data_IF_465174189443
#
_entry.id   IF_465174189443
#
_cell.length_a   1.000
_cell.length_b   1.000
_cell.length_c   1.000
_cell.angle_alpha   90.00
_cell.angle_beta   90.00
_cell.angle_gamma   90.00
#
_symmetry.space_group_name_H-M   'P 1'
#
loop_
_entity.id
_entity.type
_entity.pdbx_description
1 polymer ?
#
# COMPACT_ATOMS: atom_id res chain seq x y z
N UNK A 1 -1.60 -33.61 19.63
CA UNK A 1 -0.62 -32.77 18.38
C UNK A 1 -1.13 -32.18 17.49
N UNK A 2 -0.94 -31.05 17.98
CA UNK A 2 -1.65 -29.76 17.05
C UNK A 2 -0.84 -30.18 15.21
N UNK A 3 -1.80 -29.92 14.55
CA UNK A 3 -1.98 -29.33 13.39
C UNK A 3 -0.82 -28.20 13.14
N UNK A 4 -0.11 -27.62 13.55
CA UNK A 4 0.65 -26.18 13.41
C UNK A 4 2.01 -26.91 13.58
N UNK A 5 2.28 -28.02 14.71
CA UNK A 5 3.47 -28.27 15.05
C UNK A 5 4.08 -29.21 13.52
N UNK A 6 3.26 -29.65 13.51
CA UNK A 6 3.65 -30.88 12.09
C UNK A 6 4.42 -29.80 10.64
N UNK A 7 3.41 -28.40 10.55
CA UNK A 7 3.51 -27.33 9.67
C UNK A 7 5.00 -26.74 9.24
N UNK A 8 5.23 -26.50 10.67
CA UNK A 8 6.87 -25.83 11.25
C UNK A 8 7.92 -27.09 10.85
N UNK A 9 7.53 -27.85 11.95
CA UNK A 9 8.97 -29.07 11.56
C UNK A 9 9.01 -29.49 9.69
N UNK A 10 8.18 -29.38 9.36
CA UNK A 10 8.30 -29.63 8.48
C UNK A 10 9.18 -28.64 6.72
N UNK A 11 8.28 -27.62 7.34
CA UNK A 11 8.82 -26.15 6.81
C UNK A 11 10.37 -25.30 7.15
N UNK A 12 10.72 -25.81 8.28
CA UNK A 12 11.87 -25.07 8.43
C UNK A 12 13.42 -25.84 7.76
N UNK A 13 13.06 -26.90 8.06
CA UNK A 13 14.33 -27.67 7.88
C UNK A 13 14.36 -27.01 5.99
N UNK A 14 13.19 -27.77 5.05
CA UNK A 14 13.12 -27.48 4.03
C UNK A 14 13.69 -25.78 3.81
N UNK A 15 13.44 -24.85 4.17
CA UNK A 15 13.89 -23.18 3.94
C UNK A 15 15.42 -23.57 4.40
N UNK A 16 15.74 -24.26 5.60
CA UNK A 16 17.59 -23.73 5.61
C UNK A 16 18.28 -24.95 4.50
N UNK A 17 17.95 -26.05 4.06
CA UNK A 17 18.33 -26.93 3.26
C UNK A 17 18.24 -26.42 1.68
N UNK A 18 17.58 -25.88 1.20
CA UNK A 18 16.92 -25.19 0.17
C UNK A 18 17.93 -23.89 0.32
N UNK A 19 17.77 -23.03 0.78
CA UNK A 19 19.07 -21.59 1.15
C UNK A 19 20.71 -22.00 0.93
N UNK A 20 20.53 -23.40 1.68
CA UNK A 20 22.07 -23.73 1.49
C UNK A 20 22.56 -24.37 0.70
N UNK A 21 22.04 -25.30 -0.45
CA UNK A 21 22.63 -25.84 -1.46
C UNK A 21 22.13 -25.56 -2.65
N UNK A 22 23.27 -25.07 -3.50
CA UNK A 22 23.71 -24.59 -4.57
C UNK A 22 22.40 -24.75 -5.62
N UNK A 23 22.77 -23.19 -6.25
CA UNK A 23 22.94 -22.71 -7.68
C UNK A 23 22.53 -23.75 -8.83
N UNK A 24 21.50 -24.88 -8.66
CA UNK A 24 21.81 -25.79 -9.77
C UNK A 24 20.40 -26.91 -9.95
N UNK A 25 19.23 -26.45 -9.74
CA UNK A 25 18.24 -27.31 -9.69
C UNK A 25 17.36 -26.44 -10.88
N UNK A 26 16.55 -27.16 -11.83
CA UNK A 26 15.77 -26.69 -12.89
C UNK A 26 14.40 -26.06 -11.61
N UNK A 27 13.96 -24.70 -12.45
CA UNK A 27 12.68 -24.25 -11.69
C UNK A 27 11.52 -25.33 -11.38
N UNK A 28 11.16 -25.80 -10.38
CA UNK A 28 9.65 -26.96 -10.07
C UNK A 28 8.83 -25.94 -9.70
N UNK A 29 8.16 -25.11 -11.35
CA UNK A 29 7.09 -24.33 -11.48
C UNK A 29 5.82 -25.27 -11.09
N UNK A 30 5.74 -26.14 -9.81
CA UNK A 30 4.62 -26.82 -9.36
C UNK A 30 4.34 -26.60 -7.24
N UNK A 31 3.43 -24.93 -7.38
CA UNK A 31 2.41 -25.00 -6.62
C UNK A 31 2.43 -24.82 -5.17
N UNK A 32 3.49 -25.74 -4.53
CA UNK A 32 3.37 -25.72 -2.65
C UNK A 32 4.76 -25.93 -2.67
N UNK A 33 5.85 -25.24 -2.77
CA UNK A 33 7.07 -25.08 -2.50
C UNK A 33 7.83 -23.64 -2.04
N UNK A 34 8.23 -23.54 -0.61
CA UNK A 34 8.86 -21.96 -0.51
C UNK A 34 9.44 -21.86 -1.50
N UNK A 35 9.86 -20.29 -1.08
CA UNK A 35 10.53 -19.36 -2.44
C UNK A 35 12.21 -19.31 -1.51
N UNK A 36 12.85 -19.58 -3.13
CA UNK A 36 14.85 -19.83 -2.75
C UNK A 36 15.56 -19.08 -3.43
N UNK A 37 14.62 -18.14 -4.04
CA UNK A 37 15.47 -16.47 -4.80
C UNK A 37 16.70 -16.42 -3.70
N UNK A 38 17.32 -15.85 -4.19
CA UNK A 38 18.67 -15.37 -3.22
C UNK A 38 18.35 -14.03 -2.47
N UNK A 39 17.31 -12.93 -2.80
CA UNK A 39 16.73 -12.36 -2.68
C UNK A 39 15.70 -12.55 -1.38
N UNK A 40 14.84 -13.95 -1.52
CA UNK A 40 14.48 -14.37 -0.64
C UNK A 40 14.81 -14.88 0.45
N UNK A 41 16.15 -15.74 0.46
CA UNK A 41 16.75 -16.14 1.18
C UNK A 41 17.56 -15.26 2.14
N UNK A 42 17.59 -14.06 1.50
CA UNK A 42 18.11 -12.49 2.18
C UNK A 42 17.33 -12.11 3.24
N UNK A 43 16.01 -11.99 2.54
CA UNK A 43 14.75 -11.75 3.32
C UNK A 43 14.46 -12.75 4.76
N UNK A 44 14.35 -14.11 4.12
CA UNK A 44 14.65 -14.67 5.36
C UNK A 44 14.99 -14.69 6.81
N UNK A 45 16.53 -14.47 6.14
CA UNK A 45 18.10 -14.21 6.98
C UNK A 45 17.34 -13.15 7.90
N UNK A 46 16.71 -12.16 7.46
CA UNK A 46 16.62 -10.94 8.00
C UNK A 46 15.97 -10.56 9.31
N UNK A 47 14.31 -11.64 8.66
CA UNK A 47 13.41 -11.96 9.78
C UNK A 47 13.62 -12.74 11.13
N UNK A 48 14.38 -13.40 10.58
CA UNK A 48 15.53 -14.28 11.55
C UNK A 48 15.68 -13.91 12.57
N UNK A 49 16.36 -12.60 12.31
CA UNK A 49 17.06 -11.62 13.04
C UNK A 49 15.83 -11.22 14.50
N UNK A 50 14.72 -11.26 14.08
CA UNK A 50 14.06 -10.39 15.05
C UNK A 50 13.02 -11.36 15.76
N UNK A 51 12.86 -12.28 15.19
CA UNK A 51 11.88 -13.50 15.65
C UNK A 51 12.87 -14.17 16.98
N UNK A 52 11.87 -14.78 18.05
CA UNK A 52 12.03 -15.07 19.37
C UNK A 52 11.71 -16.68 18.93
N UNK A 53 12.47 -17.27 18.96
CA UNK A 53 12.52 -19.35 18.35
C UNK A 53 12.75 -19.99 19.55
N UNK A 54 12.45 -19.01 21.26
CA UNK A 54 12.20 -19.75 22.54
C UNK A 54 10.66 -19.85 22.57
N UNK A 55 9.77 -18.84 22.21
CA UNK A 55 8.49 -19.27 22.34
C UNK A 55 7.45 -19.95 21.27
N UNK A 56 6.40 -21.22 21.73
CA UNK A 56 5.73 -21.25 20.05
C UNK A 56 4.77 -20.42 20.17
N UNK A 57 4.55 -19.92 18.67
CA UNK A 57 3.82 -19.54 17.81
C UNK A 57 2.47 -19.93 18.41
N UNK A 58 2.23 -21.25 18.55
CA UNK A 58 0.78 -21.38 18.58
C UNK A 58 -0.01 -20.55 19.86
N UNK A 59 1.17 -20.64 21.24
CA UNK A 59 0.87 -19.86 22.36
C UNK A 59 0.88 -18.38 22.01
N UNK A 60 2.26 -17.82 21.59
CA UNK A 60 2.21 -16.43 21.50
C UNK A 60 2.83 -15.96 20.10
N UNK A 61 1.95 -15.87 18.90
CA UNK A 61 2.38 -15.90 18.07
C UNK A 61 2.92 -14.47 17.68
N UNK A 62 2.52 -13.53 18.29
CA UNK A 62 3.37 -11.88 18.24
C UNK A 62 4.79 -11.98 18.91
N UNK A 63 4.56 -12.44 20.07
CA UNK A 63 5.99 -12.67 20.59
C UNK A 63 7.11 -13.92 19.76
N UNK A 64 6.78 -14.72 19.32
CA UNK A 64 7.26 -15.42 18.49
C UNK A 64 7.77 -14.97 17.02
N UNK A 65 6.83 -13.75 16.30
CA UNK A 65 7.55 -13.44 15.52
C UNK A 65 8.33 -12.00 15.43
N UNK A 66 7.57 -11.38 16.40
CA UNK A 66 8.34 -9.79 16.75
C UNK A 66 8.90 -9.44 18.06
N UNK A 67 9.26 -10.50 19.03
CA UNK A 67 9.87 -10.18 20.61
C UNK A 67 11.20 -10.03 20.33
N UNK A 68 12.24 -10.48 19.40
CA UNK A 68 13.73 -10.24 19.01
C UNK A 68 13.75 -8.88 18.72
N UNK A 69 13.06 -8.06 18.32
CA UNK A 69 13.17 -6.67 17.36
C UNK A 69 13.14 -5.71 18.12
N UNK A 70 12.82 -5.41 19.38
CA UNK A 70 13.38 -4.09 20.61
C UNK A 70 14.65 -4.36 20.48
N UNK A 71 15.68 -5.82 20.54
CA UNK A 71 16.81 -6.03 20.78
C UNK A 71 17.94 -6.20 19.55
N UNK A 72 17.06 -6.54 18.82
CA UNK A 72 17.96 -6.41 17.20
C UNK A 72 17.52 -5.05 16.34
N UNK A 73 16.84 -4.56 16.87
CA UNK A 73 16.77 -3.06 16.11
C UNK A 73 17.44 -2.68 15.22
N UNK A 74 18.78 -2.24 15.92
CA UNK A 74 19.99 -1.63 14.98
C UNK A 74 20.26 -2.39 13.85
N UNK A 75 20.39 -4.30 13.96
CA UNK A 75 20.48 -5.04 12.93
C UNK A 75 19.87 -5.30 12.07
N UNK A 76 18.53 -5.31 12.39
CA UNK A 76 17.69 -4.88 11.41
C UNK A 76 17.64 -4.02 10.46
N UNK A 77 17.41 -2.41 11.18
CA UNK A 77 17.75 -1.21 10.22
C UNK A 77 18.96 -1.30 9.22
N UNK A 78 20.39 -2.03 9.67
CA UNK A 78 21.84 -2.14 9.20
C UNK A 78 21.31 -2.91 8.08
N UNK A 79 20.65 -3.83 8.41
CA UNK A 79 20.08 -4.62 7.00
C UNK A 79 18.95 -4.41 6.54
N UNK A 80 18.21 -3.38 6.83
CA UNK A 80 17.24 -3.05 6.06
C UNK A 80 18.18 -1.32 5.04
N UNK A 81 18.63 -0.82 5.60
CA UNK A 81 19.32 0.21 4.24
C UNK A 81 19.79 -0.66 3.60
N UNK A 82 20.02 -2.04 3.46
CA UNK A 82 20.59 -2.33 2.41
C UNK A 82 19.99 -3.30 1.81
N UNK A 83 18.35 -3.25 2.33
CA UNK A 83 17.83 -4.14 1.11
C UNK A 83 16.42 -3.99 1.48
N UNK A 84 16.00 -2.85 0.89
CA UNK A 84 14.69 -1.62 0.51
C UNK A 84 13.46 -2.82 1.39
N UNK A 85 13.57 -2.95 2.82
CA UNK A 85 12.39 -3.68 3.55
C UNK A 85 11.46 -2.84 4.08
N UNK A 86 12.38 -1.40 4.47
CA UNK A 86 11.93 -0.32 5.23
C UNK A 86 10.42 0.35 4.84
N UNK A 87 9.20 0.25 5.52
CA UNK A 87 8.33 0.81 5.56
C UNK A 87 8.50 2.39 5.74
N UNK A 88 8.98 2.89 4.82
CA UNK A 88 9.03 4.45 5.05
C UNK A 88 8.75 4.89 3.35
N UNK A 89 7.28 5.86 3.72
CA UNK A 89 6.79 6.11 2.71
C UNK A 89 7.25 7.86 1.94
N UNK A 90 8.67 8.19 2.95
CA UNK A 90 9.26 8.83 2.29
C UNK A 90 10.23 8.60 0.77
N UNK A 91 10.01 7.68 0.64
CA UNK A 91 10.48 7.02 -1.03
C UNK A 91 9.65 7.07 -2.00
N UNK A 92 8.44 6.55 -1.93
CA UNK A 92 7.37 7.59 -2.73
C UNK A 92 6.79 8.76 -2.46
N UNK A 93 6.74 9.15 -1.62
CA UNK A 93 6.92 10.66 -1.22
C UNK A 93 7.98 11.64 -2.67
N UNK A 94 9.61 11.06 -2.58
CA UNK A 94 10.37 12.04 -3.16
C UNK A 94 10.05 11.46 -4.39
N UNK A 95 9.62 10.28 -4.81
CA UNK A 95 9.63 10.14 -6.46
C UNK A 95 8.28 10.82 -6.75
N UNK A 96 7.19 11.13 -6.53
CA UNK A 96 6.18 12.26 -6.42
C UNK A 96 6.47 13.56 -6.34
N UNK A 97 7.11 14.04 -5.65
CA UNK A 97 7.92 15.52 -5.73
C UNK A 97 8.91 15.65 -6.96
N UNK A 98 10.14 14.29 -7.52
CA UNK A 98 10.69 14.34 -8.66
C UNK A 98 9.53 14.78 -10.00
N UNK A 99 8.40 13.88 -10.00
CA UNK A 99 7.68 13.42 -10.87
C UNK A 99 6.99 15.45 -11.00
N UNK A 100 6.62 15.58 -10.22
CA UNK A 100 5.84 17.36 -9.65
C UNK A 100 6.89 18.25 -10.18
N UNK A 101 8.29 18.16 -10.56
CA UNK A 101 9.35 19.05 -10.16
C UNK A 101 9.63 18.89 -11.58
N UNK A 102 9.49 17.74 -12.74
CA UNK A 102 10.07 17.59 -13.83
C UNK A 102 8.58 18.15 -15.22
N UNK A 103 7.67 17.76 -14.80
CA UNK A 103 6.36 18.78 -15.31
C UNK A 103 6.43 19.88 -14.87
N UNK A 104 6.92 20.36 -13.73
CA UNK A 104 6.39 22.29 -13.76
C UNK A 104 7.77 22.82 -14.31
N UNK A 105 9.46 22.07 -14.40
CA UNK A 105 10.46 22.47 -15.17
C UNK A 105 10.02 22.86 -16.38
N UNK A 106 9.35 22.06 -17.17
CA UNK A 106 9.23 22.53 -18.53
C UNK A 106 7.79 23.43 -18.57
N UNK A 107 8.08 24.31 -20.29
CA UNK A 107 7.33 24.94 -20.67
C UNK A 107 5.81 24.39 -21.54
N UNK A 108 5.22 24.74 -20.95
CA UNK A 108 3.78 24.33 -21.66
C UNK A 108 3.29 25.43 -21.86
N UNK A 109 1.73 25.87 -23.08
CA UNK A 109 0.89 26.72 -22.72
C UNK A 109 0.03 25.65 -21.71
N UNK A 110 -0.74 26.53 -20.65
CA UNK A 110 -1.63 25.88 -19.75
C UNK A 110 -3.25 26.71 -19.09
N UNK A 111 -3.97 26.20 -18.77
CA UNK A 111 -4.78 26.46 -18.12
C UNK A 111 -4.34 27.21 -16.90
N UNK A 112 -4.84 28.27 -16.40
CA UNK A 112 -4.89 29.43 -15.26
C UNK A 112 -4.77 28.62 -13.86
N UNK A 113 -5.06 27.58 -13.40
CA UNK A 113 -4.77 27.19 -12.70
C UNK A 113 -3.33 26.34 -12.18
N UNK A 114 -3.18 25.68 -12.91
CA UNK A 114 -1.89 24.98 -13.69
C UNK A 114 -0.91 26.04 -13.69
N UNK A 115 -0.74 26.79 -14.18
CA UNK A 115 0.11 28.30 -14.74
C UNK A 115 0.30 28.83 -13.25
N UNK A 116 -0.80 29.38 -12.14
CA UNK A 116 -0.29 29.86 -11.00
C UNK A 116 0.34 28.72 -10.17
N UNK A 117 0.29 27.39 -10.02
CA UNK A 117 1.15 26.24 -9.44
C UNK A 117 2.69 26.15 -9.92
N UNK A 118 2.79 26.31 -10.59
CA UNK A 118 3.82 26.46 -11.48
C UNK A 118 4.35 27.52 -11.13
N UNK A 119 4.15 29.04 -11.37
CA UNK A 119 4.40 30.15 -10.99
C UNK A 119 5.15 30.68 -9.74
N UNK A 120 4.30 29.74 -8.44
CA UNK A 120 4.69 29.52 -7.63
C UNK A 120 5.73 28.73 -6.86
N UNK A 121 6.07 27.38 -7.66
CA UNK A 121 6.75 26.70 -7.69
C UNK A 121 8.17 27.16 -7.99
N UNK A 122 7.85 28.32 -9.36
CA UNK A 122 9.44 28.45 -9.67
C UNK A 122 10.09 29.92 -9.02
N UNK A 123 8.61 30.51 -8.56
CA UNK A 123 8.98 31.89 -7.71
C UNK A 123 9.96 31.34 -6.57
N UNK A 124 9.49 30.36 -5.53
CA UNK A 124 10.28 29.33 -4.49
C UNK A 124 11.54 28.93 -5.01
N UNK A 125 11.66 28.89 -5.96
CA UNK A 125 13.12 28.10 -6.49
C UNK A 125 13.69 28.61 -6.65
N UNK A 126 13.77 30.17 -7.14
CA UNK A 126 14.54 31.35 -7.76
C UNK A 126 15.28 32.11 -5.96
N UNK A 127 16.56 31.99 -5.51
CA UNK A 127 16.93 32.79 -4.61
C UNK A 127 18.04 33.34 -4.85
N UNK A 128 18.07 34.82 -4.66
CA UNK A 128 18.83 35.94 -4.96
C UNK A 128 18.76 35.59 -6.53
N UNK A 129 18.25 35.19 -7.36
CA UNK A 129 17.98 35.48 -8.64
C UNK A 129 19.17 33.91 -9.17
N UNK A 130 19.65 33.17 -8.36
CA UNK A 130 19.98 31.51 -8.62
C UNK A 130 19.30 30.91 -8.21
N UNK A 131 19.19 29.54 -8.97
CA UNK A 131 18.19 28.32 -8.75
C UNK A 131 18.22 27.04 -7.45
N UNK A 132 17.83 27.02 -6.74
CA UNK A 132 17.55 26.35 -5.20
C UNK A 132 18.14 25.09 -6.13
N UNK A 133 18.83 24.36 -5.32
CA UNK A 133 18.74 22.56 -5.26
C UNK A 133 18.32 22.19 -4.44
N UNK A 134 17.73 22.89 -3.29
CA UNK A 134 16.63 22.53 -2.43
C UNK A 134 14.88 22.65 -3.04
N UNK A 135 14.35 21.66 -3.61
CA UNK A 135 12.98 21.65 -4.30
C UNK A 135 11.86 21.00 -3.43
N UNK A 136 12.87 20.04 -1.92
CA UNK A 136 11.58 20.09 -1.23
C UNK A 136 10.61 20.70 -0.55
N UNK A 137 11.28 21.78 -0.48
CA UNK A 137 10.95 23.31 0.35
C UNK A 137 9.48 23.81 -0.51
N UNK A 138 9.95 24.19 -1.75
CA UNK A 138 8.95 25.19 -2.88
C UNK A 138 8.11 23.41 -2.97
N UNK A 139 8.24 22.56 -3.19
CA UNK A 139 7.17 21.53 -3.10
C UNK A 139 6.06 21.54 -1.91
N UNK A 140 6.46 21.55 -1.20
CA UNK A 140 5.88 21.91 0.53
C UNK A 140 4.61 23.21 0.21
N UNK A 141 5.65 24.18 -0.24
CA UNK A 141 4.85 25.35 -0.27
C UNK A 141 3.64 25.34 -1.32
N UNK A 142 4.32 24.56 -2.40
CA UNK A 142 3.24 24.40 -3.35
C UNK A 142 1.99 23.70 -3.13
N UNK A 143 2.51 22.76 -2.46
CA UNK A 143 1.30 21.53 -2.31
C UNK A 143 0.29 22.07 -1.34
N UNK A 144 0.64 23.54 -0.01
CA UNK A 144 0.01 23.80 0.95
C UNK A 144 -1.00 24.63 -0.12
N UNK A 145 -1.25 25.14 -0.79
CA UNK A 145 -2.14 25.74 -1.72
C UNK A 145 -2.78 24.95 -2.92
N UNK A 146 -2.28 24.13 -3.67
CA UNK A 146 -2.62 23.36 -4.76
C UNK A 146 -2.00 21.73 -4.46
N UNK A 147 -2.78 21.60 -3.45
CA UNK A 147 -2.96 20.20 -3.06
C UNK A 147 -3.42 19.16 -3.85
N UNK A 148 -4.31 19.54 -4.36
CA UNK A 148 -5.41 18.65 -5.10
C UNK A 148 -5.10 18.86 -6.41
N UNK A 149 -4.79 19.42 -7.54
CA UNK A 149 -4.13 19.68 -8.34
C UNK A 149 -2.34 19.43 -8.16
N UNK A 150 -1.41 19.17 -7.29
CA UNK A 150 -0.62 18.58 -7.23
C UNK A 150 -0.98 16.84 -7.81
N UNK A 151 -1.93 16.54 -6.79
CA UNK A 151 -2.33 15.22 -7.15
C UNK A 151 -2.83 15.02 -8.44
N UNK A 152 -3.77 15.95 -8.96
CA UNK A 152 -3.70 16.07 -10.55
C UNK A 152 -2.95 15.75 -11.69
N UNK A 153 -1.70 16.20 -11.07
CA UNK A 153 -0.23 16.47 -11.80
C UNK A 153 -0.05 15.20 -12.02
N UNK A 154 0.41 15.01 -10.97
CA UNK A 154 1.21 13.25 -10.18
C UNK A 154 -0.02 12.14 -11.41
N UNK A 155 -1.28 11.87 -10.92
CA UNK A 155 -1.81 10.92 -11.79
C UNK A 155 -2.17 11.01 -13.58
N UNK A 156 -1.12 12.50 -14.09
CA UNK A 156 -1.64 12.61 -15.91
C UNK A 156 0.21 12.05 -15.73
N UNK A 157 0.74 12.13 -15.33
CA UNK A 157 2.28 11.99 -15.26
C UNK A 157 2.39 10.95 -16.93
N UNK A 158 3.61 10.78 -17.43
CA UNK A 158 3.83 10.36 -18.91
C UNK A 158 4.06 8.99 -18.38
N UNK A 159 3.68 8.39 -17.24
CA UNK A 159 3.64 7.02 -16.94
C UNK A 159 2.38 6.08 -16.32
N UNK A 160 1.35 6.55 -17.39
CA UNK A 160 -0.32 6.09 -17.48
C UNK A 160 -0.53 4.68 -17.45
N UNK A 161 0.10 4.16 -17.80
CA UNK A 161 0.46 2.96 -18.61
C UNK A 161 0.44 2.14 -17.15
N UNK A 162 2.00 2.80 -16.72
CA UNK A 162 2.23 1.68 -14.74
C UNK A 162 1.64 1.97 -14.48
N UNK A 163 1.04 3.64 -14.18
CA UNK A 163 -0.28 3.52 -12.98
C UNK A 163 -1.26 2.95 -13.48
N UNK A 164 -1.78 2.65 -14.88
CA UNK A 164 -2.75 1.48 -15.21
C UNK A 164 -2.21 0.26 -14.30
N UNK A 165 -1.30 -0.58 -14.49
CA UNK A 165 -0.87 -1.72 -13.56
C UNK A 165 -0.82 -1.77 -12.97
N UNK A 166 -0.79 -0.53 -11.76
CA UNK A 166 -0.64 -0.30 -10.55
C UNK A 166 -1.63 -0.67 -9.81
N UNK A 167 -2.70 0.05 -10.47
CA UNK A 167 -4.32 0.23 -10.20
C UNK A 167 -4.96 -1.27 -10.25
N UNK A 168 -4.32 -1.76 -11.62
CA UNK A 168 -5.19 -3.34 -11.56
C UNK A 168 -4.53 -4.29 -10.47
N UNK A 169 -3.24 -4.12 -10.34
CA UNK A 169 -2.67 -5.05 -9.31
C UNK A 169 -3.42 -5.08 -7.92
N UNK A 170 -3.50 -3.79 -7.49
CA UNK A 170 -4.08 -3.47 -6.13
C UNK A 170 -5.83 -3.67 -6.66
N UNK A 171 -6.77 -3.62 -7.70
CA UNK A 171 -8.03 -3.86 -7.39
C UNK A 171 -7.67 -5.36 -7.57
N UNK A 172 -7.32 -6.20 -8.20
CA UNK A 172 -6.91 -8.13 -8.11
C UNK A 172 -6.99 -8.21 -6.85
N UNK A 173 -5.96 -7.41 -5.84
CA UNK A 173 -6.16 -7.69 -4.15
C UNK A 173 -6.72 -7.38 -3.65
N UNK A 174 -7.97 -6.13 -4.03
CA UNK A 174 -8.90 -5.85 -3.29
C UNK A 174 -10.47 -6.77 -3.65
N UNK A 175 -10.02 -7.86 -4.77
CA UNK A 175 -10.82 -8.49 -5.13
C UNK A 175 -11.06 -10.11 -4.33
N UNK A 176 -9.14 -10.71 -3.58
CA UNK A 176 -9.08 -11.27 -3.19
C UNK A 176 -9.51 -11.38 -1.45
N UNK A 177 -8.94 -10.10 -1.04
CA UNK A 177 -9.52 -9.77 -0.03
C UNK A 177 -10.63 -9.62 0.21
N UNK A 178 -11.67 -9.20 -0.49
CA UNK A 178 -13.33 -9.73 -0.39
C UNK A 178 -14.06 -10.88 -0.33
N UNK A 179 -12.85 -11.45 -1.04
CA UNK A 179 -13.67 -13.10 -1.35
C UNK A 179 -13.06 -13.82 -0.48
N UNK A 180 -11.83 -13.58 0.52
CA UNK A 180 -11.14 -14.34 1.95
C UNK A 180 -12.47 -13.60 2.92
N UNK A 181 -12.81 -12.16 3.10
CA UNK A 181 -13.89 -12.27 3.98
C UNK A 181 -15.34 -12.26 4.42
N UNK A 182 -15.87 -12.44 2.82
CA UNK A 182 -16.97 -13.34 2.37
C UNK A 182 -16.95 -14.41 2.87
N UNK A 183 -15.98 -15.35 2.66
CA UNK A 183 -15.45 -16.61 3.20
C UNK A 183 -15.55 -16.93 4.60
N UNK A 184 -14.92 -15.95 5.22
CA UNK A 184 -15.06 -16.05 7.21
C UNK A 184 -16.66 -15.98 7.33
N UNK A 185 -17.30 -15.03 6.62
CA UNK A 185 -18.24 -14.53 7.10
C UNK A 185 -19.14 -16.11 7.37
N UNK A 186 -19.18 -16.33 6.18
CA UNK A 186 -20.04 -17.47 5.51
C UNK A 186 -19.83 -18.47 6.32
N UNK A 187 -18.94 -18.98 6.79
CA UNK A 187 -18.27 -19.72 7.43
C UNK A 187 -18.23 -19.84 9.12
N UNK A 188 -18.71 -18.69 9.39
CA UNK A 188 -18.73 -18.40 11.05
C UNK A 188 -19.64 -18.98 11.27
N UNK A 189 -19.58 -19.64 12.79
CA UNK A 189 -20.76 -20.56 13.30
C UNK A 189 -21.22 -19.57 14.52
N UNK A 190 -20.76 -18.33 14.76
CA UNK A 190 -21.53 -17.45 15.87
C UNK A 190 -22.71 -16.37 15.18
N UNK A 191 -22.85 -15.95 13.76
CA UNK A 191 -23.77 -15.39 13.16
C UNK A 191 -24.85 -16.23 12.27
N UNK A 192 -25.90 -15.46 12.61
CA UNK A 192 -27.00 -16.31 11.85
C UNK A 192 -27.06 -16.19 10.31
N UNK A 193 -27.88 -17.18 9.46
CA UNK A 193 -27.89 -16.86 8.61
C UNK A 193 -28.25 -15.66 7.80
N UNK A 194 -29.50 -14.80 8.48
CA UNK A 194 -29.96 -13.79 8.32
C UNK A 194 -28.61 -12.33 8.46
N UNK A 195 -27.98 -12.44 9.21
CA UNK A 195 -26.90 -11.50 9.66
C UNK A 195 -26.20 -11.69 8.66
N UNK A 196 -25.47 -13.36 8.15
CA UNK A 196 -24.14 -13.41 6.94
C UNK A 196 -25.32 -12.81 5.55
N UNK A 197 -26.49 -12.98 5.53
CA UNK A 197 -27.29 -12.65 3.90
C UNK A 197 -27.55 -10.65 3.77
N UNK A 198 -27.61 -10.20 5.03
CA UNK A 198 -27.55 -8.77 5.14
C UNK A 198 -26.16 -8.44 4.90
N UNK A 199 -25.18 -8.93 5.64
CA UNK A 199 -23.32 -8.94 5.16
C UNK A 199 -23.14 -8.85 4.12
N UNK A 200 -23.39 -9.54 2.85
CA UNK A 200 -23.43 -9.98 1.92
C UNK A 200 -24.27 -8.80 0.72
N UNK A 201 -25.12 -8.38 1.53
CA UNK A 201 -26.18 -7.30 0.41
C UNK A 201 -25.23 -6.05 0.66
N UNK A 202 -25.11 -6.01 1.72
CA UNK A 202 -24.22 -4.34 2.36
C UNK A 202 -22.76 -4.23 1.81
N UNK A 203 -21.97 -5.84 1.42
CA UNK A 203 -20.58 -5.90 0.98
C UNK A 203 -20.69 -5.70 -0.26
N UNK A 204 -21.65 -5.87 -1.33
CA UNK A 204 -21.67 -5.54 -2.65
C UNK A 204 -22.14 -4.21 -3.40
N UNK A 205 -22.79 -3.41 -2.09
CA UNK A 205 -23.02 -2.12 -2.38
C UNK A 205 -21.98 -0.75 -2.55
N UNK A 206 -20.57 -1.60 -1.63
CA UNK A 206 -19.74 -1.02 -1.29
C UNK A 206 -18.58 -0.40 -2.66
N UNK A 207 -18.22 0.48 -3.23
CA UNK A 207 -18.05 0.69 -4.06
C UNK A 207 -16.07 0.93 -3.69
N UNK A 208 -15.19 1.15 -4.87
CA UNK A 208 -14.07 1.72 -4.31
C UNK A 208 -13.50 2.54 -6.05
N UNK A 209 -12.59 3.42 -5.25
CA UNK A 209 -11.81 3.79 -5.81
C UNK A 209 -10.38 4.02 -6.28
N UNK A 210 -9.68 3.28 -6.78
CA UNK A 210 -8.31 2.84 -6.75
C UNK A 210 -7.50 4.00 -7.49
N UNK A 211 -6.41 4.81 -7.15
CA UNK A 211 -5.57 5.46 -7.91
C UNK A 211 -6.12 6.59 -7.71
N UNK A 212 -7.16 6.92 -8.55
CA UNK A 212 -7.95 8.52 -9.22
C UNK A 212 -9.09 8.22 -9.36
N UNK A 213 -9.99 9.12 -9.75
CA UNK A 213 -10.85 9.56 -10.15
C UNK A 213 -11.01 9.64 -11.72
N UNK A 214 -11.54 9.51 -12.44
CA UNK A 214 -11.17 10.09 -13.71
C UNK A 214 -11.35 11.48 -14.26
N UNK A 215 -12.44 12.26 -13.21
CA UNK A 215 -12.26 13.65 -12.96
C UNK A 215 -11.22 14.68 -12.95
N UNK A 216 -10.37 13.70 -12.37
CA UNK A 216 -8.14 14.29 -12.30
C UNK A 216 -8.16 14.25 -13.51
N UNK A 217 -8.11 13.72 -14.60
CA UNK A 217 -7.80 13.18 -15.99
C UNK A 217 -8.28 14.93 -16.64
N UNK A 218 -9.45 14.87 -15.99
CA UNK A 218 -9.99 16.37 -17.40
C UNK A 218 -9.87 17.67 -16.94
N UNK A 219 -10.36 18.00 -16.00
CA UNK A 219 -10.22 19.24 -15.66
C UNK A 219 -9.21 20.04 -14.24
N UNK A 220 -7.89 20.20 -14.90
CA UNK A 220 -6.92 21.40 -14.18
C UNK A 220 -7.12 22.36 -13.64
N UNK A 221 -8.47 23.18 -14.55
CA UNK A 221 -8.61 24.57 -14.67
C UNK A 221 -8.94 24.86 -13.10
N UNK A 222 -10.30 24.34 -12.59
CA UNK A 222 -10.59 24.54 -11.51
C UNK A 222 -10.32 23.92 -10.51
N UNK A 223 -9.96 24.47 -9.09
CA UNK A 223 -9.56 23.75 -8.03
C UNK A 223 -10.63 23.51 -7.20
N UNK A 224 -11.86 23.88 -7.33
CA UNK A 224 -13.20 23.89 -6.11
C UNK A 224 -13.42 22.02 -7.02
N UNK A 225 -13.83 22.03 -8.26
CA UNK A 225 -14.23 20.72 -8.46
C UNK A 225 -12.97 19.98 -8.44
N UNK A 226 -11.84 20.04 -8.42
CA UNK A 226 -10.64 19.05 -7.94
C UNK A 226 -10.88 18.86 -6.51
N UNK A 227 -11.22 19.79 -5.59
CA UNK A 227 -11.41 18.98 -4.45
C UNK A 227 -12.39 18.42 -3.97
N UNK A 228 -13.69 18.13 -4.75
CA UNK A 228 -14.66 17.06 -4.99
C UNK A 228 -13.80 15.61 -5.05
N UNK A 229 -12.83 15.57 -5.74
CA UNK A 229 -12.27 14.28 -6.22
C UNK A 229 -11.37 14.07 -4.98
N UNK A 230 -10.85 12.76 -5.13
CA UNK A 230 -10.17 12.22 -3.98
C UNK A 230 -8.74 12.13 -4.26
N UNK A 231 -7.90 12.62 -3.51
CA UNK A 231 -6.56 13.29 -3.68
C UNK A 231 -5.64 12.33 -4.38
N UNK A 232 -5.10 12.06 -5.25
CA UNK A 232 -4.41 10.84 -5.46
C UNK A 232 -2.74 10.87 -4.99
N UNK A 233 -2.70 12.15 -4.33
CA UNK A 233 -1.31 12.28 -3.41
C UNK A 233 -1.65 12.31 -2.24
N UNK A 234 -2.48 11.61 -1.67
CA UNK A 234 -2.90 11.68 -0.49
C UNK A 234 -2.33 9.86 0.16
N UNK A 235 -1.68 10.35 1.55
CA UNK A 235 -0.96 9.02 2.22
C UNK A 235 -2.14 8.22 2.74
N UNK A 236 -3.36 8.72 3.07
CA UNK A 236 -4.16 8.28 3.55
C UNK A 236 -5.11 7.32 3.07
N UNK A 237 -5.12 5.78 3.19
CA UNK A 237 -6.52 5.40 2.35
C UNK A 237 -7.46 4.98 3.06
N UNK A 238 -8.99 5.57 2.45
CA UNK A 238 -10.21 5.78 3.63
C UNK A 238 -11.51 4.77 3.08
N UNK A 239 -11.50 4.45 3.98
CA UNK A 239 -13.26 3.99 3.76
C UNK A 239 -14.52 5.02 3.78
N UNK A 240 -15.29 5.59 3.47
CA UNK A 240 -15.63 6.72 2.95
C UNK A 240 -17.15 5.99 3.32
N UNK A 241 -18.05 6.33 4.65
CA UNK A 241 -19.23 6.17 4.82
C UNK A 241 -20.31 7.00 3.86
N UNK A 242 -19.94 8.71 3.79
CA UNK A 242 -20.68 9.41 3.31
C UNK A 242 -20.89 9.28 1.36
N UNK A 243 -19.87 8.12 0.83
CA UNK A 243 -19.90 7.41 -0.17
C UNK A 243 -20.10 6.52 -0.71
N UNK A 244 -20.12 5.84 0.51
CA UNK A 244 -20.15 4.18 0.82
C UNK A 244 -19.18 3.56 -0.09
N UNK A 245 -17.99 4.19 -0.15
CA UNK A 245 -16.98 3.59 -0.98
C UNK A 245 -15.30 3.78 -0.16
N UNK A 246 -14.64 2.81 -0.76
CA UNK A 246 -13.04 2.49 -0.43
C UNK A 246 -11.98 3.41 -1.00
N UNK A 247 -11.26 4.48 -0.49
CA UNK A 247 -10.35 5.00 -1.33
C UNK A 247 -9.29 4.74 -1.29
N UNK A 248 -8.26 4.38 -2.46
CA UNK A 248 -6.88 3.86 -1.99
C UNK A 248 -5.82 4.68 -2.81
N UNK A 249 -5.27 5.64 -2.46
CA UNK A 249 -4.55 7.20 -3.22
C UNK A 249 -3.39 5.97 -4.22
N UNK A 250 -3.05 7.05 -5.28
CA UNK A 250 -1.98 6.31 -6.54
C UNK A 250 -1.05 6.75 -5.46
N UNK A 251 -0.41 7.37 -4.66
CA UNK A 251 0.77 7.34 -3.94
C UNK A 251 1.08 6.01 -3.36
N UNK A 252 -0.21 5.21 -3.18
CA UNK A 252 0.18 4.27 -2.05
C UNK A 252 0.59 2.70 -3.03
N UNK A 253 0.51 3.29 -4.14
CA UNK A 253 0.70 2.09 -5.33
C UNK A 253 2.29 1.94 -5.43
N UNK A 254 2.83 2.36 -4.69
CA UNK A 254 4.66 2.84 -4.90
C UNK A 254 5.38 2.15 -3.43
N UNK A 255 6.68 1.74 -4.05
CA UNK A 255 8.01 1.16 -3.38
C UNK A 255 7.47 2.12 -2.03
N UNK A 256 7.73 1.72 -0.77
CA UNK A 256 8.13 0.32 -0.01
C UNK A 256 6.24 -0.33 0.00
N UNK A 257 5.25 0.72 -0.27
CA UNK A 257 4.05 -0.67 0.19
C UNK A 257 3.69 -1.19 -1.15
N UNK A 258 3.92 -1.06 -2.03
CA UNK A 258 3.22 -2.02 -3.25
C UNK A 258 4.81 -2.07 -4.04
N UNK A 259 4.93 -3.52 -4.69
CA UNK A 259 6.26 -3.66 -5.88
C UNK A 259 7.08 -3.74 -5.31
N UNK A 260 8.26 -4.38 -4.36
CA UNK A 260 9.66 -3.56 -3.62
C UNK A 260 10.59 -3.99 -4.50
N UNK A 261 10.34 -4.74 -6.12
CA UNK A 261 11.55 -4.78 -6.60
C UNK A 261 11.47 -6.34 -6.53
N UNK A 262 10.96 -6.95 -5.64
CA UNK A 262 11.91 -8.64 -5.34
C UNK A 262 10.92 -9.61 -6.02
N UNK A 263 9.39 -9.01 -6.15
CA UNK A 263 8.48 -10.01 -7.23
C UNK A 263 7.97 -10.89 -6.13
N UNK A 264 7.54 -10.83 -4.94
CA UNK A 264 7.25 -11.66 -3.81
C UNK A 264 5.60 -10.99 -3.56
N UNK A 265 4.61 -11.89 -3.62
CA UNK A 265 3.11 -11.51 -3.59
C UNK A 265 2.67 -11.55 -1.78
N UNK A 266 4.13 -12.07 -1.04
CA UNK A 266 4.04 -11.91 0.46
C UNK A 266 4.30 -10.61 0.89
N UNK A 267 4.76 -10.00 0.35
CA UNK A 267 5.26 -8.18 0.79
C UNK A 267 3.76 -7.58 0.83
N UNK A 268 3.18 -7.27 -0.60
CA UNK A 268 2.39 -6.89 -1.55
C UNK A 268 0.70 -7.12 -0.58
N UNK A 269 0.74 -8.48 0.27
CA UNK A 269 -0.43 -8.57 0.45
C UNK A 269 0.21 -8.16 2.39
N UNK A 270 1.45 -8.25 2.21
CA UNK A 270 1.99 -7.88 3.96
C UNK A 270 1.52 -6.66 4.17
N UNK A 271 1.60 -5.53 3.14
CA UNK A 271 1.75 -4.49 3.30
C UNK A 271 0.22 -3.86 2.70
N UNK A 272 0.00 -3.84 1.67
CA UNK A 272 -1.26 -3.33 0.85
C UNK A 272 -2.49 -4.28 0.80
N UNK A 273 -1.92 -5.47 1.16
CA UNK A 273 -3.28 -6.37 1.62
C UNK A 273 -4.00 -6.14 3.51
N UNK A 274 -3.19 -5.96 3.97
CA UNK A 274 -3.38 -5.72 5.51
C UNK A 274 -4.26 -4.13 5.15
N UNK A 275 -3.61 -3.44 4.73
CA UNK A 275 -4.26 -1.79 4.43
C UNK A 275 -5.60 -2.09 3.89
N UNK A 276 -6.06 -3.40 2.92
CA UNK A 276 -7.12 -3.30 2.48
C UNK A 276 -8.32 -3.64 2.86
N UNK A 277 -7.45 -4.74 3.87
CA UNK A 277 -7.98 -6.03 5.17
C UNK A 277 -9.07 -4.36 5.89
N UNK A 278 -8.53 -3.90 6.59
CA UNK A 278 -8.94 -2.77 7.44
C UNK A 278 -9.68 -2.06 7.11
N UNK A 279 -9.51 -1.50 5.91
CA UNK A 279 -10.54 -0.59 4.54
C UNK A 279 -11.88 -1.34 4.73
N UNK A 280 -11.63 -2.74 4.65
CA UNK A 280 -13.16 -3.53 4.31
C UNK A 280 -13.65 -4.28 5.76
N UNK A 281 -12.73 -4.00 6.65
CA UNK A 281 -13.23 -4.16 8.11
C UNK A 281 -14.09 -3.14 9.03
N UNK A 282 -13.58 -1.82 8.47
CA UNK A 282 -14.00 -0.78 8.71
C UNK A 282 -15.49 -0.19 7.88
N UNK A 283 -15.43 -0.59 6.69
CA UNK A 283 -16.80 -0.61 5.87
C UNK A 283 -17.76 -1.51 6.41
N UNK A 284 -17.89 -2.67 7.38
CA UNK A 284 -18.47 -3.06 7.75
C UNK A 284 -19.09 -3.14 9.27
N UNK A 285 -18.10 -2.51 9.94
CA UNK A 285 -18.24 -2.18 11.30
C UNK A 285 -18.92 -0.57 11.71
N UNK A 286 -18.76 0.23 10.12
CA UNK A 286 -19.95 1.40 9.99
C UNK A 286 -21.20 1.34 9.85
N UNK A 287 -21.41 0.00 9.20
CA UNK A 287 -23.09 -0.80 8.79
C UNK A 287 -23.33 -1.53 9.80
N UNK A 288 -22.92 -2.04 10.47
CA UNK A 288 -22.99 -2.74 11.98
C UNK A 288 -23.64 -1.71 12.85
N UNK A 289 -23.12 -0.66 13.24
CA UNK A 289 -23.13 0.97 14.40
C UNK A 289 -24.34 1.62 13.81
N UNK A 290 -24.58 1.73 12.52
CA UNK A 290 -26.14 2.73 12.37
C UNK A 290 -27.05 1.54 12.06
N UNK A 291 -26.76 0.37 12.54
CA UNK A 291 -28.45 -0.57 12.89
C UNK A 291 -28.05 -0.58 14.40
N UNK A 292 -26.90 -0.59 14.80
CA UNK A 292 -27.70 -0.59 16.71
C UNK A 292 -28.70 0.53 17.19
N UNK A 293 -28.16 1.25 16.54
CA UNK A 293 -29.08 2.77 16.96
C UNK A 293 -30.34 2.49 16.29
N UNK A 294 -31.02 1.96 15.70
CA UNK A 294 -31.97 1.59 15.18
C UNK A 294 -32.65 0.86 15.95
N UNK A 295 -32.17 0.05 16.70
CA UNK A 295 -32.64 -1.55 17.32
C UNK A 295 -32.58 -0.86 19.10
N UNK A 296 -32.34 0.33 19.26
CA UNK A 296 -32.29 1.33 20.81
C UNK A 296 -33.26 2.26 20.62
#
# INVERSE_FOLDING_TARGET
MDRCVLVLLVLLPDIIEGCSRRASYPLRQNGTGGCYSKECCSIAKSFQTTMDLSVDPCEDFYQFVCGGYTENKAVYETLDSDSEISFNLASAYNDAMNTVYSIFSNSSKEKSLLRRARWTFRLCMRKNGTISSDYSHCYNVTKSHFNYLLGAVYARNDHQEQNQEKIKKVQDMLNEVRFSYATIVNQSRWMDETIKERFAESAAKITDVIGYEPIVLDNLADDEELKKAFNPLSSDPVFSKERNAIFVPLLMMNPPVLNRGLGLKAFDYGAMGVILGQLIAQSYVSFSISRILDII
#
